data_IF_309531001937
#
_entry.id   IF_309531001937
#
_cell.length_a   1.000
_cell.length_b   1.000
_cell.length_c   1.000
_cell.angle_alpha   90.00
_cell.angle_beta   90.00
_cell.angle_gamma   90.00
#
_symmetry.space_group_name_H-M   'P 1'
#
loop_
_entity.id
_entity.type
_entity.pdbx_description
1 polymer ?
#
# COMPACT_ATOMS: atom_id res chain seq x y z
N UNK A 1 -6.38 -2.57 -33.88
CA UNK A 1 -6.16 -2.03 -33.08
C UNK A 1 -6.28 -0.82 -32.60
N UNK A 2 -6.47 0.50 -33.74
CA UNK A 2 -6.56 1.51 -33.77
C UNK A 2 -7.61 1.83 -32.97
N UNK A 3 -9.03 1.54 -32.46
CA UNK A 3 -9.76 2.32 -31.70
C UNK A 3 -9.23 2.78 -30.45
N UNK A 4 -8.52 1.57 -29.70
CA UNK A 4 -8.07 1.48 -28.40
C UNK A 4 -7.82 2.22 -27.77
N UNK A 5 -6.71 3.52 -28.76
CA UNK A 5 -6.11 4.34 -28.78
C UNK A 5 -6.59 5.83 -28.73
N UNK A 6 -7.86 5.80 -28.85
CA UNK A 6 -8.95 7.18 -29.06
C UNK A 6 -9.55 7.43 -27.97
N UNK A 7 -9.65 6.28 -27.04
CA UNK A 7 -9.99 6.65 -25.79
C UNK A 7 -9.00 7.07 -24.56
N UNK A 8 -8.13 6.96 -25.22
CA UNK A 8 -6.54 7.59 -24.29
C UNK A 8 -6.28 8.71 -24.83
N UNK A 9 -7.26 9.24 -25.49
CA UNK A 9 -6.60 10.91 -26.14
C UNK A 9 -7.52 11.68 -25.26
N UNK A 10 -8.33 11.53 -24.03
CA UNK A 10 -9.24 12.21 -23.16
C UNK A 10 -7.97 12.87 -22.30
N UNK A 11 -8.25 13.85 -22.17
CA UNK A 11 -7.23 14.88 -21.49
C UNK A 11 -7.14 14.24 -19.68
N UNK A 12 -5.88 13.98 -19.47
CA UNK A 12 -5.94 12.69 -18.15
C UNK A 12 -6.66 13.86 -17.03
N UNK A 13 -6.57 15.27 -16.89
CA UNK A 13 -7.58 15.73 -16.15
C UNK A 13 -8.75 15.82 -15.61
N UNK A 14 -9.49 15.24 -16.75
CA UNK A 14 -10.80 15.06 -16.91
C UNK A 14 -11.30 13.02 -16.39
N UNK A 15 -10.51 11.96 -16.80
CA UNK A 15 -10.29 10.94 -16.67
C UNK A 15 -10.05 10.77 -15.31
N UNK A 16 -9.26 11.41 -14.39
CA UNK A 16 -8.85 11.49 -13.05
C UNK A 16 -10.27 11.01 -11.90
N UNK A 17 -10.53 12.67 -12.60
CA UNK A 17 -12.38 12.49 -11.21
C UNK A 17 -13.53 11.56 -11.51
N UNK A 18 -13.61 11.22 -13.08
CA UNK A 18 -14.74 10.17 -13.53
C UNK A 18 -13.87 8.42 -13.04
N UNK A 19 -12.80 8.68 -12.89
CA UNK A 19 -12.60 7.15 -12.00
C UNK A 19 -12.61 7.58 -10.67
N UNK A 20 -12.28 8.36 -10.27
CA UNK A 20 -12.63 8.53 -8.20
C UNK A 20 -13.96 8.06 -8.68
N UNK A 21 -14.93 8.67 -9.09
CA UNK A 21 -16.66 8.82 -8.92
C UNK A 21 -17.18 7.45 -8.96
N UNK A 22 -16.44 6.66 -10.09
CA UNK A 22 -16.86 5.16 -10.51
C UNK A 22 -16.18 4.49 -9.32
N UNK A 23 -15.07 4.35 -8.77
CA UNK A 23 -14.47 3.54 -7.71
C UNK A 23 -15.81 4.29 -6.60
N UNK A 24 -16.01 5.17 -6.25
CA UNK A 24 -16.53 5.28 -4.91
C UNK A 24 -18.02 4.47 -5.05
N UNK A 25 -18.75 4.99 -6.76
CA UNK A 25 -19.83 4.12 -6.96
C UNK A 25 -20.01 2.89 -6.85
N UNK A 26 -18.90 2.10 -7.60
CA UNK A 26 -18.16 0.47 -7.36
C UNK A 26 -18.39 -0.21 -6.07
N UNK A 27 -17.56 0.53 -4.79
CA UNK A 27 -17.72 0.20 -3.42
C UNK A 27 -18.91 0.07 -2.95
N UNK A 28 -19.69 1.00 -2.99
CA UNK A 28 -21.13 1.01 -2.68
C UNK A 28 -21.77 0.10 -3.28
N UNK A 29 -21.64 -0.54 -4.66
CA UNK A 29 -22.59 -1.63 -5.31
C UNK A 29 -22.03 -3.02 -5.04
N UNK A 30 -20.73 -2.94 -4.70
CA UNK A 30 -19.85 -4.42 -3.83
C UNK A 30 -20.72 -4.84 -2.75
N UNK A 31 -20.53 -4.05 -2.04
CA UNK A 31 -21.62 -4.54 -0.56
C UNK A 31 -21.89 -3.20 -0.29
N UNK A 32 -23.15 -2.99 0.29
CA UNK A 32 -23.88 -2.14 0.97
C UNK A 32 -23.30 -1.97 2.63
N UNK A 33 -21.95 -2.14 2.63
CA UNK A 33 -21.84 -2.16 4.39
C UNK A 33 -20.84 -0.61 3.88
N UNK A 34 -21.38 0.28 5.39
CA UNK A 34 -20.13 1.27 5.38
C UNK A 34 -18.85 1.03 5.67
N UNK A 35 -18.92 0.22 6.01
CA UNK A 35 -16.79 -0.34 6.32
C UNK A 35 -15.86 -0.36 4.86
N UNK A 36 -16.50 -1.11 3.90
CA UNK A 36 -15.97 -0.72 2.49
C UNK A 36 -15.58 0.65 2.53
N UNK A 37 -16.55 1.45 2.14
CA UNK A 37 -16.44 3.17 1.73
C UNK A 37 -15.81 3.49 2.61
N UNK A 38 -15.66 3.04 4.19
CA UNK A 38 -14.78 3.89 4.94
C UNK A 38 -13.11 3.29 4.93
N UNK A 39 -13.11 1.96 3.87
CA UNK A 39 -11.74 1.45 3.50
C UNK A 39 -11.35 2.17 2.71
N UNK A 40 -12.03 2.52 1.71
CA UNK A 40 -11.46 2.62 0.47
C UNK A 40 -11.10 4.21 0.54
N UNK A 41 -11.68 5.43 1.19
CA UNK A 41 -11.77 6.86 1.43
C UNK A 41 -10.37 7.11 2.24
N UNK A 42 -10.12 5.92 3.53
CA UNK A 42 -8.87 6.12 4.57
C UNK A 42 -7.83 5.49 3.66
N UNK A 43 -7.73 4.38 2.62
CA UNK A 43 -6.95 4.35 1.51
C UNK A 43 -6.68 5.46 0.78
N UNK A 44 -7.52 5.96 0.24
CA UNK A 44 -7.23 7.38 -0.55
C UNK A 44 -6.68 8.18 0.10
N UNK A 45 -7.03 8.43 1.10
CA UNK A 45 -6.40 9.72 2.11
C UNK A 45 -4.88 9.32 1.81
N UNK A 46 -4.65 8.17 2.86
CA UNK A 46 -2.84 7.43 3.41
C UNK A 46 -2.04 7.34 1.81
N UNK A 47 -2.45 7.16 0.63
CA UNK A 47 -2.27 7.04 -1.11
C UNK A 47 -1.79 8.78 -0.92
N UNK A 48 -3.00 9.80 -0.77
CA UNK A 48 -2.63 11.34 -1.31
C UNK A 48 -1.25 12.06 0.07
N UNK A 49 -1.13 10.98 1.11
CA UNK A 49 -0.01 11.13 2.32
C UNK A 49 1.14 10.93 1.21
N UNK A 50 0.71 9.76 0.94
CA UNK A 50 2.40 9.05 0.06
C UNK A 50 2.54 9.77 -0.88
N UNK A 51 1.76 10.42 -1.82
CA UNK A 51 2.59 11.13 -2.98
C UNK A 51 2.74 12.60 -2.70
N UNK A 52 2.39 13.35 -1.91
CA UNK A 52 2.90 14.28 -1.16
C UNK A 52 4.41 14.58 -0.52
N UNK A 53 4.35 13.39 0.16
CA UNK A 53 5.86 12.58 0.83
C UNK A 53 6.82 12.29 -0.77
N UNK A 54 6.11 12.39 -2.05
CA UNK A 54 7.22 11.77 -3.22
C UNK A 54 7.65 10.45 -2.71
N UNK A 55 7.25 9.71 -2.58
CA UNK A 55 7.35 8.08 -2.77
C UNK A 55 6.94 7.77 -4.11
N UNK A 56 7.28 7.08 -4.61
CA UNK A 56 7.69 6.45 -5.81
C UNK A 56 6.67 5.78 -6.00
N UNK A 57 5.34 5.69 -6.59
CA UNK A 57 4.66 4.85 -7.21
C UNK A 57 5.27 3.23 -6.99
N UNK A 58 6.49 2.77 -8.04
CA UNK A 58 6.90 1.08 -7.07
C UNK A 58 7.22 1.07 -5.98
N UNK A 59 7.26 2.03 -5.07
CA UNK A 59 7.06 1.59 -3.74
C UNK A 59 5.91 1.30 -3.21
N UNK A 60 4.87 1.76 -3.62
CA UNK A 60 3.63 1.71 -2.84
C UNK A 60 3.28 0.44 -3.36
N UNK A 61 3.78 0.08 -4.71
CA UNK A 61 3.02 -1.50 -5.30
C UNK A 61 3.82 -2.57 -4.65
N UNK A 62 5.58 -2.31 -4.33
CA UNK A 62 5.96 -3.06 -3.72
C UNK A 62 5.69 -3.18 -2.44
N UNK A 63 5.13 -2.28 -1.41
CA UNK A 63 4.67 -2.29 -0.16
C UNK A 63 3.12 -3.59 -0.25
N UNK A 64 2.24 -2.73 -1.70
CA UNK A 64 1.41 -4.09 -1.07
C UNK A 64 1.46 -5.28 -1.23
N UNK A 65 2.43 -5.98 -2.46
CA UNK A 65 2.68 -6.55 -2.66
C UNK A 65 3.36 -7.69 -1.46
N UNK A 66 4.04 -6.99 -0.85
CA UNK A 66 4.89 -7.25 0.43
C UNK A 66 3.96 -7.45 2.01
N UNK A 67 3.03 -6.76 1.51
CA UNK A 67 1.76 -6.51 3.11
C UNK A 67 0.98 -7.82 2.62
N UNK A 68 0.72 -8.41 1.20
CA UNK A 68 -0.06 -9.58 1.16
C UNK A 68 0.84 -10.59 1.72
N UNK A 69 1.92 -10.50 1.35
CA UNK A 69 3.07 -11.91 1.76
C UNK A 69 2.99 -12.06 3.22
N UNK A 70 3.19 -10.27 4.07
CA UNK A 70 3.49 -10.45 5.02
C UNK A 70 2.38 -11.25 5.81
N UNK A 71 1.11 -10.61 5.41
CA UNK A 71 -0.32 -11.39 5.91
C UNK A 71 -0.39 -12.92 5.69
N UNK A 72 -0.28 -13.85 4.63
CA UNK A 72 -0.06 -15.26 4.65
C UNK A 72 0.60 -15.35 5.21
N UNK A 73 2.51 -15.07 5.61
CA UNK A 73 3.41 -15.57 6.54
C UNK A 73 2.49 -15.67 8.18
N UNK A 74 1.85 -14.43 8.38
CA UNK A 74 1.52 -14.10 9.65
C UNK A 74 0.36 -15.21 9.69
N UNK A 75 -0.60 -15.15 8.75
CA UNK A 75 -2.00 -16.18 8.66
C UNK A 75 -0.85 -17.63 9.31
N UNK A 76 0.09 -17.90 8.18
CA UNK A 76 0.87 -19.45 8.60
C UNK A 76 1.43 -19.68 10.01
N UNK A 77 2.34 -18.42 10.16
CA UNK A 77 3.41 -18.91 11.47
C UNK A 77 1.52 -18.79 12.80
N UNK A 78 0.73 -18.01 12.71
CA UNK A 78 -0.40 -18.28 13.42
C UNK A 78 -1.39 -19.99 14.30
N UNK A 79 -1.39 -20.43 12.46
CA UNK A 79 -1.42 -21.80 12.13
C UNK A 79 -0.50 -22.88 12.79
N UNK A 80 0.64 -22.41 12.38
CA UNK A 80 1.82 -23.46 13.14
C UNK A 80 1.29 -23.48 14.85
N UNK A 81 1.48 -22.10 15.25
CA UNK A 81 1.58 -21.79 16.62
C UNK A 81 0.08 -22.04 17.54
N UNK A 82 -0.70 -23.18 16.86
CA UNK A 82 -1.91 -23.40 17.39
C UNK A 82 -2.79 -21.86 18.22
N UNK A 83 -2.80 -21.09 17.59
CA UNK A 83 -3.17 -19.53 17.86
C UNK A 83 -2.58 -18.93 18.98
N UNK A 84 -1.60 -19.26 19.15
CA UNK A 84 -0.95 -18.46 20.32
C UNK A 84 -0.13 -18.02 19.91
N UNK A 85 -0.43 -16.50 19.63
CA UNK A 85 0.55 -14.92 19.19
C UNK A 85 2.05 -14.68 20.16
N UNK A 86 1.76 -15.34 21.62
CA UNK A 86 2.91 -15.15 22.35
C UNK A 86 4.30 -15.86 21.45
N UNK A 87 3.83 -16.90 21.10
CA UNK A 87 4.91 -17.73 19.77
C UNK A 87 5.59 -17.05 19.56
N UNK A 88 5.33 -16.21 18.89
CA UNK A 88 5.75 -14.73 17.67
C UNK A 88 7.12 -14.36 18.83
N UNK A 89 6.77 -14.06 19.63
CA UNK A 89 7.40 -12.84 20.90
C UNK A 89 8.28 -14.04 21.19
N UNK A 90 7.90 -15.07 22.12
CA UNK A 90 8.76 -16.35 22.68
C UNK A 90 9.91 -17.12 21.61
N UNK A 91 9.71 -16.87 20.54
CA UNK A 91 11.00 -17.10 19.37
C UNK A 91 12.17 -16.06 19.67
N UNK A 92 12.78 -16.23 19.95
CA UNK A 92 14.11 -15.22 19.88
C UNK A 92 14.95 -14.54 18.88
N UNK A 93 15.04 -15.38 17.79
CA UNK A 93 14.80 -15.10 15.98
C UNK A 93 13.54 -14.10 15.64
N UNK A 94 12.50 -14.12 16.40
CA UNK A 94 11.53 -13.46 15.37
C UNK A 94 11.75 -12.21 16.35
N UNK A 95 11.79 -11.78 17.24
CA UNK A 95 12.27 -10.80 18.37
C UNK A 95 13.46 -9.80 17.57
N UNK A 96 14.44 -10.51 17.40
CA UNK A 96 15.47 -10.11 16.61
C UNK A 96 15.07 -9.10 15.29
N UNK A 97 14.44 -9.73 14.42
CA UNK A 97 14.27 -9.40 13.31
C UNK A 97 12.62 -8.39 13.11
N UNK A 98 12.32 -8.51 14.33
CA UNK A 98 11.73 -7.17 14.09
C UNK A 98 11.87 -5.64 15.04
N UNK A 99 12.82 -6.19 16.08
CA UNK A 99 13.79 -5.14 16.45
C UNK A 99 14.43 -4.88 15.09
N UNK A 100 15.04 -5.23 14.33
CA UNK A 100 15.84 -5.05 13.08
C UNK A 100 14.99 -3.84 12.00
N UNK A 101 13.70 -4.64 11.44
CA UNK A 101 12.64 -3.83 10.77
C UNK A 101 12.11 -2.56 11.26
N UNK A 102 11.84 -2.13 12.99
CA UNK A 102 11.47 -1.12 13.23
C UNK A 102 12.64 -0.35 13.48
N UNK A 103 14.10 -0.69 13.60
CA UNK A 103 15.26 0.56 13.89
C UNK A 103 15.13 1.00 12.64
N UNK A 104 15.33 0.16 10.71
CA UNK A 104 15.55 0.52 10.15
C UNK A 104 14.37 1.55 9.47
N UNK A 105 12.86 0.93 9.85
CA UNK A 105 11.89 2.35 9.66
C UNK A 105 11.95 3.06 10.75
N UNK A 106 12.72 3.82 11.53
CA UNK A 106 13.31 4.38 12.51
C UNK A 106 14.26 5.68 11.78
N UNK A 107 15.12 4.91 11.53
CA UNK A 107 16.09 5.11 10.64
C UNK A 107 15.84 6.27 9.28
N UNK A 108 14.98 5.87 8.41
CA UNK A 108 13.92 5.92 6.99
C UNK A 108 13.26 7.10 7.30
N UNK A 109 12.45 6.82 8.65
CA UNK A 109 11.38 8.18 8.81
C UNK A 109 12.46 9.25 9.84
N UNK A 110 13.32 9.08 10.06
CA UNK A 110 14.30 10.07 11.48
C UNK A 110 14.97 11.18 10.42
N UNK A 111 15.24 10.77 8.77
CA UNK A 111 15.82 11.37 7.97
C UNK A 111 15.74 11.87 6.54
N UNK A 112 15.19 12.92 6.39
CA UNK A 112 15.38 13.45 5.25
C UNK A 112 15.09 12.85 3.94
N UNK A 113 14.46 12.84 2.82
CA UNK A 113 14.53 12.20 1.70
C UNK A 113 15.19 12.29 0.47
N UNK A 114 16.69 11.85 1.12
CA UNK A 114 17.70 11.91 -0.29
C UNK A 114 17.92 11.03 -1.28
N UNK A 115 16.20 10.68 -1.61
CA UNK A 115 16.11 9.75 -2.76
C UNK A 115 15.91 10.95 -3.94
N UNK A 116 15.39 12.23 -3.59
CA UNK A 116 14.72 12.53 -4.70
C UNK A 116 15.03 13.12 -6.09
N UNK A 117 16.99 12.79 -5.83
CA UNK A 117 18.12 13.39 -7.24
C UNK A 117 18.56 12.56 -8.19
N UNK A 118 18.01 11.14 -8.13
CA UNK A 118 18.94 10.07 -9.10
C UNK A 118 18.00 9.67 -9.96
N UNK A 119 16.89 10.01 -10.74
CA UNK A 119 16.09 9.46 -11.90
C UNK A 119 15.42 10.49 -13.27
N UNK A 120 16.48 11.81 -12.94
CA UNK A 120 16.36 12.68 -14.43
C UNK A 120 17.18 12.73 -14.93
N UNK A 121 18.04 11.90 -15.78
CA UNK A 121 18.56 11.60 -16.48
C UNK A 121 18.26 9.79 -17.50
N UNK A 122 17.87 9.82 -18.61
CA UNK A 122 17.63 8.25 -19.35
C UNK A 122 16.35 8.88 -19.70
#
# INVERSE_FOLDING_TARGET
MRPMVSILKISPKVLTPIIAVLCVVGTFAYNNNPFHLALVFTCAVAGYFFDKMKYSSAALILGLILGNMADSYFRRALFISDGNVLALVNRPISLLFFLACIWTILKEFGVIPKQLFKRRKG
#
